data_IF_566601233539
#
_entry.id   IF_566601233539
#
_cell.length_a   1.000
_cell.length_b   1.000
_cell.length_c   1.000
_cell.angle_alpha   90.00
_cell.angle_beta   90.00
_cell.angle_gamma   90.00
#
_symmetry.space_group_name_H-M   'P 1'
#
loop_
_entity.id
_entity.type
_entity.pdbx_description
1 polymer ?
#
# COMPACT_ATOMS: atom_id res chain seq x y z
N UNK A 1 12.03 -1.44 -11.40
CA UNK A 1 11.09 -1.20 -10.09
C UNK A 1 11.78 0.33 -9.96
N UNK A 2 12.45 0.62 -9.98
CA UNK A 2 13.34 2.18 -9.37
C UNK A 2 12.59 3.22 -10.46
N UNK A 3 12.50 3.07 -11.55
CA UNK A 3 12.17 4.28 -12.38
C UNK A 3 10.70 4.38 -12.05
N UNK A 4 9.73 4.06 -11.59
CA UNK A 4 8.29 3.73 -11.48
C UNK A 4 8.39 4.85 -10.29
N UNK A 5 7.69 5.57 -10.21
CA UNK A 5 7.09 6.78 -9.36
C UNK A 5 6.13 6.26 -8.53
N UNK A 6 5.71 6.41 -7.25
CA UNK A 6 5.03 6.24 -6.18
C UNK A 6 3.29 6.18 -6.88
N UNK A 7 3.30 7.19 -7.39
CA UNK A 7 2.23 7.18 -7.83
C UNK A 7 1.82 6.36 -9.31
N UNK A 8 2.64 6.19 -9.65
CA UNK A 8 2.54 4.59 -10.71
C UNK A 8 2.14 3.52 -9.85
N UNK A 9 2.40 2.99 -8.53
CA UNK A 9 2.05 2.36 -8.00
C UNK A 9 1.10 2.56 -7.82
N UNK A 10 0.83 3.41 -6.78
CA UNK A 10 -0.77 3.53 -6.24
C UNK A 10 -1.83 3.34 -7.61
N UNK A 11 -1.69 4.00 -8.63
CA UNK A 11 -2.13 3.72 -10.19
C UNK A 11 -2.82 2.41 -10.62
N UNK A 12 -1.34 1.55 -10.36
CA UNK A 12 -1.55 0.03 -10.36
C UNK A 12 -2.06 -0.95 -9.60
N UNK A 13 -2.09 -0.27 -8.93
CA UNK A 13 -3.09 -1.08 -6.95
C UNK A 13 -4.09 -1.01 -7.15
N UNK A 14 -4.40 0.75 -7.09
CA UNK A 14 -6.00 0.74 -6.95
C UNK A 14 -7.18 -0.49 -7.74
N UNK A 15 -7.04 -0.20 -8.51
CA UNK A 15 -7.61 -1.39 -9.30
C UNK A 15 -7.96 -2.76 -8.91
N UNK A 16 -7.16 -3.50 -8.73
CA UNK A 16 -6.78 -4.82 -7.43
C UNK A 16 -7.25 -4.79 -6.09
N UNK A 17 -6.78 -3.69 -5.53
CA UNK A 17 -7.22 -3.15 -4.39
C UNK A 17 -9.14 -3.38 -4.42
N UNK A 18 -9.33 -2.81 -5.33
CA UNK A 18 -10.81 -2.51 -5.32
C UNK A 18 -11.17 -3.87 -6.04
N UNK A 19 -10.78 -4.36 -6.76
CA UNK A 19 -11.28 -6.16 -7.26
C UNK A 19 -11.37 -6.86 -5.78
N UNK A 20 -10.55 -7.01 -5.38
CA UNK A 20 -10.28 -7.98 -4.17
C UNK A 20 -11.31 -7.16 -3.34
N UNK A 21 -11.32 -6.38 -2.64
CA UNK A 21 -12.81 -5.73 -1.96
C UNK A 21 -13.94 -6.06 -2.22
N UNK A 22 -14.32 -6.26 -3.34
CA UNK A 22 -15.43 -6.60 -4.22
C UNK A 22 -15.62 -7.89 -3.97
N UNK A 23 -14.56 -8.94 -4.22
CA UNK A 23 -14.71 -9.88 -4.18
C UNK A 23 -14.72 -10.82 -2.82
N UNK A 24 -13.95 -10.32 -1.73
CA UNK A 24 -13.88 -11.03 -0.46
C UNK A 24 -14.53 -10.14 0.46
N UNK A 25 -14.93 -9.03 0.41
CA UNK A 25 -15.77 -8.64 1.37
C UNK A 25 -16.87 -9.11 1.88
N UNK A 26 -16.66 -9.60 3.31
CA UNK A 26 -18.25 -10.14 3.69
C UNK A 26 -17.56 -9.90 5.17
N UNK A 27 -19.27 -10.00 6.22
CA UNK A 27 -19.13 -9.32 7.75
C UNK A 27 -18.36 -9.69 8.17
N UNK A 28 -17.20 -10.74 8.57
CA UNK A 28 -16.54 -11.39 9.12
C UNK A 28 -14.63 -10.91 8.27
N UNK A 29 -14.87 -10.41 7.09
CA UNK A 29 -13.78 -10.47 6.66
C UNK A 29 -12.39 -8.72 7.07
N UNK A 30 -13.43 -7.96 7.97
CA UNK A 30 -12.41 -6.81 8.03
C UNK A 30 -10.97 -7.35 8.69
N UNK A 31 -10.45 -7.72 9.76
CA UNK A 31 -9.72 -8.29 10.08
C UNK A 31 -8.40 -8.69 9.11
N UNK A 32 -8.72 -9.84 8.54
CA UNK A 32 -8.09 -10.47 7.06
C UNK A 32 -7.58 -9.22 5.94
N UNK A 33 -8.91 -8.25 5.72
CA UNK A 33 -8.93 -7.02 4.83
C UNK A 33 -7.67 -5.92 5.29
N UNK A 34 -7.54 -6.06 6.39
CA UNK A 34 -6.99 -4.63 6.83
C UNK A 34 -5.42 -5.26 7.68
N UNK A 35 -5.14 -6.79 7.56
CA UNK A 35 -3.69 -7.09 7.70
C UNK A 35 -3.13 -6.89 6.28
N UNK A 36 -3.81 -7.09 5.20
CA UNK A 36 -4.15 -6.80 3.70
C UNK A 36 -3.06 -5.66 3.48
N UNK A 37 -3.67 -4.48 3.72
CA UNK A 37 -3.74 -2.77 3.57
C UNK A 37 -2.29 -2.56 4.36
N UNK A 38 -2.19 -3.40 6.08
CA UNK A 38 -1.15 -3.06 6.43
C UNK A 38 0.33 -4.05 5.28
N UNK A 39 0.27 -4.87 4.99
CA UNK A 39 0.90 -5.85 3.40
C UNK A 39 1.43 -5.20 2.69
N UNK A 40 0.18 -4.28 2.31
CA UNK A 40 0.65 -3.45 1.15
C UNK A 40 1.56 -1.84 1.52
N UNK A 41 0.96 -1.60 2.53
CA UNK A 41 1.27 -0.82 3.09
C UNK A 41 3.14 -0.52 3.52
N UNK A 42 3.76 -1.73 4.32
CA UNK A 42 5.04 -2.46 4.35
C UNK A 42 6.02 -2.92 3.12
N UNK A 43 5.00 -2.91 1.86
CA UNK A 43 5.57 -3.18 0.74
C UNK A 43 6.05 -1.94 0.04
N UNK A 44 5.27 -1.07 0.27
CA UNK A 44 5.52 0.64 -0.61
C UNK A 44 6.48 1.33 0.39
N UNK A 45 6.86 0.93 1.66
CA UNK A 45 7.50 1.65 2.79
C UNK A 45 9.00 0.75 2.05
N UNK A 46 9.10 -0.48 2.22
CA UNK A 46 10.71 -1.17 1.51
C UNK A 46 10.96 -1.24 0.56
N UNK A 47 10.02 -0.82 -0.50
CA UNK A 47 9.99 0.34 -2.16
C UNK A 47 10.98 1.13 -1.87
N UNK A 48 9.88 2.25 -1.15
CA UNK A 48 10.68 3.82 -0.72
C UNK A 48 11.89 3.65 -0.44
N UNK A 49 12.11 2.92 0.93
CA UNK A 49 13.33 3.12 1.39
C UNK A 49 14.54 2.12 0.43
N UNK A 50 14.39 1.56 -0.03
CA UNK A 50 15.35 0.54 -1.68
C UNK A 50 15.23 1.76 -2.33
N UNK A 51 14.55 2.64 -2.69
CA UNK A 51 14.63 4.09 -3.82
C UNK A 51 15.60 4.57 -3.32
N UNK A 52 15.53 5.44 -1.70
CA UNK A 52 16.71 5.97 -0.87
C UNK A 52 17.49 5.53 -0.20
N UNK A 53 18.05 4.60 -1.13
CA UNK A 53 19.12 3.56 -0.17
C UNK A 53 19.06 3.46 1.25
N UNK A 54 17.99 3.01 1.98
CA UNK A 54 18.16 3.49 3.23
C UNK A 54 17.30 1.88 3.07
N UNK A 55 18.50 1.59 4.87
CA UNK A 55 17.87 0.02 5.43
C UNK A 55 17.23 -0.06 6.03
N UNK A 56 16.58 0.77 6.90
CA UNK A 56 15.50 1.15 8.15
C UNK A 56 14.28 1.51 7.16
N UNK A 57 13.52 0.46 7.22
CA UNK A 57 12.10 0.70 6.19
C UNK A 57 10.79 1.13 7.51
N UNK A 58 10.91 1.24 8.38
CA UNK A 58 10.09 1.15 9.70
C UNK A 58 9.80 2.11 10.27
N UNK A 59 10.66 3.12 10.11
CA UNK A 59 10.76 4.28 10.05
C UNK A 59 9.81 5.02 9.22
N UNK A 60 9.93 4.57 7.63
CA UNK A 60 9.69 5.47 6.64
C UNK A 60 8.08 4.91 6.40
N UNK A 61 7.64 4.43 7.26
CA UNK A 61 5.92 3.71 7.28
C UNK A 61 5.32 4.94 7.10
N UNK A 62 5.12 5.64 8.69
CA UNK A 62 4.23 7.22 8.84
C UNK A 62 4.28 7.76 7.84
N UNK A 63 5.44 7.79 7.13
CA UNK A 63 5.84 8.85 5.69
C UNK A 63 5.12 8.14 4.36
N UNK A 64 5.23 7.02 4.24
CA UNK A 64 4.89 6.11 3.18
C UNK A 64 3.31 6.17 3.33
N UNK A 65 2.57 6.23 4.44
CA UNK A 65 1.14 6.14 4.15
C UNK A 65 0.73 7.70 4.22
N UNK A 66 1.05 8.98 4.67
CA UNK A 66 0.73 9.86 4.33
C UNK A 66 0.87 9.85 2.71
N UNK A 67 2.22 9.67 2.02
CA UNK A 67 2.24 9.95 0.98
C UNK A 67 1.60 9.19 0.05
N UNK A 68 0.86 7.99 0.29
CA UNK A 68 0.32 7.00 -0.21
C UNK A 68 -1.40 7.86 -0.07
N UNK A 69 -1.82 8.27 0.59
CA UNK A 69 -3.30 8.45 1.39
C UNK A 69 -3.35 9.93 0.18
N UNK A 70 -2.47 10.71 0.28
CA UNK A 70 -2.08 11.90 -0.51
C UNK A 70 -2.87 11.20 -2.20
N UNK A 71 -1.71 10.09 -2.66
CA UNK A 71 -1.76 10.02 -4.09
C UNK A 71 -2.92 9.25 -4.23
N UNK A 72 -4.26 8.99 -3.22
CA UNK A 72 -5.42 8.25 -3.46
C UNK A 72 -5.25 6.62 -3.43
N UNK A 73 -4.21 6.48 -2.55
CA UNK A 73 -4.38 4.89 -2.61
C UNK A 73 -5.91 3.87 -1.98
N UNK A 74 -6.06 3.05 -2.32
CA UNK A 74 -7.60 2.79 -2.30
C UNK A 74 -7.13 1.87 -0.73
N UNK A 75 -7.89 1.03 0.42
CA UNK A 75 -7.93 0.61 1.25
C UNK A 75 -9.18 -0.34 0.70
N UNK A 76 -8.75 -1.73 1.63
CA UNK A 76 -9.47 -2.84 1.27
C UNK A 76 -10.75 -2.33 2.61
N UNK A 77 -10.38 -2.38 3.56
CA UNK A 77 -11.35 -2.10 4.59
C UNK A 77 -12.07 -0.91 4.59
#
# INVERSE_FOLDING_TARGET
MRHKSLNDHVAWLNPKIQGWRNYYYTPYSQQKLAKLDWYILQRLARWHAKKRQRNRWMSLVREVNILAQTMGLKALL
#
